data_IF_760494386922
#
_entry.id   IF_760494386922
#
_cell.length_a   1.000
_cell.length_b   1.000
_cell.length_c   1.000
_cell.angle_alpha   90.00
_cell.angle_beta   90.00
_cell.angle_gamma   90.00
#
_symmetry.space_group_name_H-M   'P 1'
#
loop_
_entity.id
_entity.type
_entity.pdbx_description
1 polymer ?
#
# COMPACT_ATOMS: atom_id res chain seq x y z
N UNK A 1 -6.93 17.95 32.13
CA UNK A 1 -7.73 17.71 30.61
C UNK A 1 -7.35 16.98 30.22
N UNK A 2 -7.36 15.23 29.68
CA UNK A 2 -6.71 14.35 29.12
C UNK A 2 -6.72 14.95 27.65
N UNK A 3 -5.17 15.18 26.77
CA UNK A 3 -5.49 14.80 25.51
C UNK A 3 -5.10 13.40 25.03
N UNK A 4 -6.34 12.70 24.48
CA UNK A 4 -5.99 11.68 23.40
C UNK A 4 -4.19 11.39 23.33
N UNK A 5 -4.02 10.24 23.50
CA UNK A 5 -2.80 9.73 22.99
C UNK A 5 -3.42 9.15 21.74
N UNK A 6 -3.14 9.78 20.17
CA UNK A 6 -3.41 9.62 19.24
C UNK A 6 -1.97 8.19 19.03
N UNK A 7 -2.26 6.89 18.79
CA UNK A 7 -1.61 6.17 17.98
C UNK A 7 -0.15 6.70 17.72
N UNK A 8 0.75 6.58 17.69
CA UNK A 8 2.33 6.94 17.54
C UNK A 8 2.65 5.84 17.23
N UNK A 9 2.07 6.07 15.65
CA UNK A 9 2.69 5.73 14.34
C UNK A 9 4.46 6.20 14.49
N UNK A 10 5.18 4.75 14.58
CA UNK A 10 6.51 5.11 15.00
C UNK A 10 7.12 5.16 13.79
N UNK A 11 7.87 6.55 13.26
CA UNK A 11 8.63 6.86 12.22
C UNK A 11 10.23 6.77 12.65
N UNK A 12 11.26 6.13 11.64
CA UNK A 12 12.44 6.30 12.09
C UNK A 12 13.27 7.29 11.41
N UNK A 13 12.56 7.96 10.40
CA UNK A 13 13.24 8.97 9.53
C UNK A 13 11.90 9.99 9.08
N UNK A 14 11.99 11.47 8.99
CA UNK A 14 11.07 11.90 8.27
C UNK A 14 11.78 13.52 7.18
N UNK A 15 11.34 13.04 5.85
CA UNK A 15 12.00 13.96 5.04
C UNK A 15 11.50 15.44 5.60
N UNK A 16 12.70 16.11 5.31
CA UNK A 16 12.31 17.58 5.89
C UNK A 16 12.06 18.33 4.51
N UNK A 17 12.62 18.38 3.43
CA UNK A 17 12.48 19.10 2.38
C UNK A 17 11.90 18.15 1.79
N UNK A 18 10.70 19.16 1.25
CA UNK A 18 9.36 18.62 0.29
C UNK A 18 9.73 18.02 -0.57
N UNK A 19 9.06 16.94 -1.10
CA UNK A 19 9.07 16.01 -2.66
C UNK A 19 8.80 16.57 -3.40
N UNK A 20 8.97 17.32 -4.61
CA UNK A 20 8.18 17.81 -5.61
C UNK A 20 7.07 17.32 -6.48
N UNK A 21 7.13 16.19 -6.12
CA UNK A 21 6.10 15.55 -6.42
C UNK A 21 4.49 14.76 -5.88
N UNK A 22 5.41 14.75 -4.70
CA UNK A 22 4.20 13.84 -3.39
C UNK A 22 4.22 14.91 -2.32
N UNK A 23 4.44 15.93 -2.58
CA UNK A 23 4.14 17.12 -1.03
C UNK A 23 3.40 18.03 -1.71
N UNK A 24 2.80 18.15 -2.90
CA UNK A 24 2.07 18.94 -3.52
C UNK A 24 0.37 18.97 -3.22
N UNK A 25 -0.15 18.12 -3.17
CA UNK A 25 -1.32 17.70 -2.74
C UNK A 25 -1.50 16.05 -1.69
N UNK A 26 -2.47 15.87 -1.18
CA UNK A 26 -3.48 14.63 -0.59
C UNK A 26 -2.68 13.70 -1.49
N UNK A 27 -1.58 12.44 -0.95
CA UNK A 27 -1.64 11.62 -2.23
C UNK A 27 -1.58 10.00 -0.92
N UNK A 28 -1.58 9.03 -1.78
CA UNK A 28 -1.37 8.18 -1.42
C UNK A 28 -0.38 7.04 -2.13
N UNK A 29 0.25 6.78 -1.47
CA UNK A 29 1.48 5.78 -1.74
C UNK A 29 1.55 4.27 -2.46
N UNK A 30 1.20 3.35 -3.08
CA UNK A 30 0.94 1.90 -2.55
C UNK A 30 2.02 1.64 -3.17
N UNK A 31 2.51 0.10 -2.65
CA UNK A 31 3.23 -0.80 -3.21
C UNK A 31 2.53 -2.04 -3.71
N UNK A 32 2.76 -2.75 -4.77
CA UNK A 32 2.34 -3.79 -4.35
C UNK A 32 2.90 -5.10 -5.16
N UNK A 33 3.19 -6.30 -5.17
CA UNK A 33 3.98 -7.47 -5.68
C UNK A 33 2.79 -8.71 -5.15
N UNK A 34 3.53 -9.70 -5.99
CA UNK A 34 2.66 -11.13 -6.26
C UNK A 34 3.90 -11.68 -6.04
N UNK A 35 3.98 -12.86 -5.17
CA UNK A 35 4.58 -13.71 -4.64
C UNK A 35 4.23 -15.31 -4.98
N UNK A 36 4.97 -15.74 -6.13
CA UNK A 36 4.55 -17.39 -6.44
C UNK A 36 5.46 -18.07 -6.03
N UNK A 37 4.68 -19.81 -5.52
CA UNK A 37 5.67 -20.61 -5.40
C UNK A 37 6.78 -20.98 -6.09
N UNK A 38 7.46 -21.96 -5.71
CA UNK A 38 8.47 -22.02 -6.62
C UNK A 38 8.30 -22.63 -7.92
N UNK A 39 9.24 -22.83 -8.81
CA UNK A 39 8.92 -23.21 -9.97
C UNK A 39 8.47 -24.47 -10.50
N UNK A 40 8.70 -25.32 -9.63
CA UNK A 40 8.42 -26.53 -9.55
C UNK A 40 6.99 -27.22 -8.70
N UNK A 41 6.50 -26.13 -7.85
CA UNK A 41 5.82 -26.18 -7.72
C UNK A 41 4.17 -25.81 -8.98
N UNK A 42 3.22 -26.49 -8.99
CA UNK A 42 2.36 -26.26 -9.79
C UNK A 42 0.48 -26.70 -9.09
N UNK A 43 0.47 -26.74 -7.78
CA UNK A 43 -0.38 -26.61 -7.29
C UNK A 43 -0.75 -25.69 -6.06
N UNK A 44 0.45 -24.98 -5.40
CA UNK A 44 -0.06 -23.59 -4.28
C UNK A 44 0.05 -22.50 -5.04
N UNK A 45 -1.14 -21.54 -4.74
CA UNK A 45 -1.39 -20.13 -4.63
C UNK A 45 -0.49 -19.37 -4.80
N UNK A 46 -0.66 -18.55 -5.72
CA UNK A 46 0.36 -17.09 -5.39
C UNK A 46 -0.18 -16.33 -4.56
N UNK A 47 0.40 -15.37 -3.35
CA UNK A 47 0.18 -14.24 -2.72
C UNK A 47 0.29 -13.47 -3.31
N UNK A 48 -1.28 -12.24 -3.74
CA UNK A 48 -1.01 -10.95 -4.09
C UNK A 48 -0.68 -9.93 -2.42
N UNK A 49 0.22 -9.27 -2.31
CA UNK A 49 0.20 -8.29 -1.06
C UNK A 49 -0.07 -6.73 -1.90
N UNK A 50 -0.88 -6.15 -1.03
CA UNK A 50 -0.68 -4.38 -1.39
C UNK A 50 -0.53 -4.06 -0.25
N UNK A 51 0.48 -2.93 -0.07
CA UNK A 51 0.91 -2.16 0.97
C UNK A 51 0.54 -0.25 0.54
N UNK A 52 0.01 0.29 1.35
CA UNK A 52 -0.21 1.69 1.08
C UNK A 52 -0.07 2.75 2.41
N UNK A 53 0.44 3.78 2.08
CA UNK A 53 1.06 4.99 3.06
C UNK A 53 -0.19 5.46 3.85
N UNK A 54 -0.53 5.24 5.29
CA UNK A 54 -1.83 5.69 6.11
C UNK A 54 -1.69 6.88 6.71
N UNK A 55 -0.35 7.67 6.44
CA UNK A 55 -0.35 8.73 6.60
C UNK A 55 0.22 10.00 5.99
N UNK A 56 -0.08 11.60 6.31
CA UNK A 56 0.35 12.35 5.35
C UNK A 56 1.75 12.59 5.31
N UNK A 57 2.61 12.09 5.47
CA UNK A 57 3.84 11.92 5.61
C UNK A 57 4.71 10.97 4.42
N UNK A 58 3.69 10.06 4.42
CA UNK A 58 4.40 8.62 3.36
C UNK A 58 5.19 8.21 3.89
N UNK A 59 5.25 7.86 5.45
CA UNK A 59 5.89 7.18 6.20
C UNK A 59 5.52 5.82 6.47
N UNK A 60 4.33 5.70 7.48
CA UNK A 60 3.11 4.42 8.02
C UNK A 60 2.59 4.09 7.28
N UNK A 61 2.85 2.90 6.92
CA UNK A 61 2.10 2.07 5.64
C UNK A 61 1.33 0.23 6.60
N UNK A 62 0.29 0.29 5.79
CA UNK A 62 -0.64 -0.94 6.16
C UNK A 62 -0.17 -1.60 5.18
N UNK A 63 -1.01 -3.02 5.26
CA UNK A 63 -0.45 -4.34 4.32
C UNK A 63 -1.78 -5.10 3.95
N UNK A 64 -2.41 -5.43 3.13
CA UNK A 64 -3.80 -6.40 2.90
C UNK A 64 -2.67 -7.93 1.77
N UNK A 65 -3.43 -8.74 2.02
CA UNK A 65 -2.82 -9.58 1.62
C UNK A 65 -4.07 -10.78 1.15
N UNK A 66 -3.85 -11.26 -0.10
CA UNK A 66 -4.75 -12.43 -1.12
C UNK A 66 -4.22 -13.52 -1.37
N UNK A 67 -4.56 -14.77 -1.42
CA UNK A 67 -4.41 -15.56 -1.66
C UNK A 67 -5.03 -15.59 -2.92
N UNK A 68 -4.60 -15.86 -4.50
CA UNK A 68 -4.99 -15.86 -5.20
C UNK A 68 -4.79 -17.45 -6.56
N UNK A 69 -5.35 -17.44 -8.06
CA UNK A 69 -4.79 -18.42 -8.50
C UNK A 69 -3.28 -18.57 -8.68
N UNK A 70 -3.23 -20.06 -9.16
CA UNK A 70 -1.98 -20.32 -8.86
C UNK A 70 -1.07 -19.65 -10.21
N UNK A 71 0.02 -19.12 -10.46
CA UNK A 71 0.92 -18.46 -10.95
C UNK A 71 -0.03 -16.83 -11.74
N UNK A 72 -0.94 -16.59 -11.26
CA UNK A 72 -1.50 -15.10 -11.55
C UNK A 72 -1.12 -14.04 -11.15
N UNK A 73 -0.15 -13.40 -11.95
CA UNK A 73 0.55 -11.96 -11.94
C UNK A 73 -0.81 -10.63 -11.93
N UNK A 74 -2.00 -10.89 -12.61
CA UNK A 74 -2.71 -10.07 -12.07
C UNK A 74 -3.22 -10.24 -10.99
N UNK A 75 -3.36 -8.86 -10.09
CA UNK A 75 -3.97 -9.03 -8.24
C UNK A 75 -5.46 -9.05 -8.67
N UNK A 76 -6.13 -10.20 -8.15
CA UNK A 76 -7.37 -11.08 -8.59
C UNK A 76 -8.42 -9.66 -7.72
N UNK A 77 -7.85 -9.39 -6.35
CA UNK A 77 -8.88 -8.71 -5.88
C UNK A 77 -8.10 -7.45 -5.50
N UNK A 78 -7.68 -6.64 -6.44
CA UNK A 78 -6.64 -5.20 -5.96
C UNK A 78 -8.06 -4.19 -6.30
N UNK A 79 -9.21 -4.28 -6.32
CA UNK A 79 -10.07 -3.29 -6.02
C UNK A 79 -10.22 -3.41 -4.76
N UNK A 80 -10.91 -4.55 -3.95
CA UNK A 80 -10.83 -4.00 -2.68
C UNK A 80 -9.98 -4.00 -1.61
N UNK A 81 -8.67 -4.42 -1.85
CA UNK A 81 -7.52 -4.20 -1.48
C UNK A 81 -7.42 -2.58 -1.29
N UNK A 82 -7.35 -2.27 -2.33
CA UNK A 82 -7.49 -0.39 -2.42
C UNK A 82 -8.41 0.12 -1.52
N UNK A 83 -9.69 -0.19 -1.75
CA UNK A 83 -10.47 0.57 -1.50
C UNK A 83 -10.31 0.36 0.38
N UNK A 84 -9.95 -0.67 0.79
CA UNK A 84 -9.36 -0.82 2.19
C UNK A 84 -8.19 0.60 2.57
N UNK A 85 -6.93 0.12 1.88
CA UNK A 85 -6.58 1.27 1.80
C UNK A 85 -6.97 2.54 1.81
N UNK A 86 -7.49 3.34 0.89
CA UNK A 86 -8.41 4.04 0.99
C UNK A 86 -9.17 4.66 2.18
N UNK A 87 -9.25 3.51 2.55
CA UNK A 87 -10.28 3.75 4.10
C UNK A 87 -9.32 4.09 5.15
N UNK A 88 -8.49 3.12 4.97
CA UNK A 88 -7.64 3.54 5.97
C UNK A 88 -6.59 5.21 6.15
N UNK A 89 -6.27 5.43 4.81
CA UNK A 89 -5.10 6.63 4.76
C UNK A 89 -6.48 7.80 5.09
N UNK A 90 -7.86 7.75 5.04
CA UNK A 90 -9.20 8.51 5.09
C UNK A 90 -9.13 8.51 6.58
N UNK A 91 -9.67 7.25 6.94
CA UNK A 91 -9.82 7.45 9.02
C UNK A 91 -8.43 7.91 9.59
N UNK A 92 -7.50 8.20 9.22
CA UNK A 92 -6.53 8.60 9.63
C UNK A 92 -6.04 10.26 9.54
N UNK A 93 -6.17 10.65 7.97
CA UNK A 93 -6.17 12.01 8.02
C UNK A 93 -7.72 12.64 7.53
N UNK A 94 -8.73 12.04 7.36
CA UNK A 94 -9.51 12.63 7.08
C UNK A 94 -9.76 13.77 5.98
N UNK A 95 -8.90 12.96 4.78
CA UNK A 95 -8.80 13.47 3.46
C UNK A 95 -8.83 12.26 2.19
N UNK A 96 -9.71 12.82 1.79
CA UNK A 96 -9.33 12.05 0.30
C UNK A 96 -8.54 12.06 -0.40
N UNK A 97 -7.30 11.12 -0.58
CA UNK A 97 -6.20 11.46 -1.56
C UNK A 97 -6.59 11.94 -3.02
N UNK A 98 -5.97 13.04 -3.23
CA UNK A 98 -6.11 13.74 -4.51
C UNK A 98 -4.97 13.10 -5.65
N UNK A 99 -4.06 12.21 -5.63
CA UNK A 99 -2.99 11.70 -6.16
C UNK A 99 -2.67 10.08 -5.45
N UNK A 100 -2.59 9.42 -6.35
CA UNK A 100 -2.39 8.14 -6.12
C UNK A 100 -1.18 8.21 -7.07
N UNK A 101 -0.02 7.13 -6.16
CA UNK A 101 1.22 6.59 -6.80
C UNK A 101 1.35 5.11 -6.79
N UNK A 102 1.62 4.60 -7.80
CA UNK A 102 1.28 2.87 -7.56
C UNK A 102 2.41 2.57 -8.10
N UNK A 103 3.35 1.53 -7.16
CA UNK A 103 4.26 0.58 -7.84
C UNK A 103 4.38 -0.54 -7.90
N UNK A 104 4.19 -1.37 -8.77
CA UNK A 104 3.88 -2.61 -8.75
C UNK A 104 5.20 -3.18 -9.24
N UNK A 105 5.92 -3.88 -8.79
CA UNK A 105 6.93 -4.85 -8.80
C UNK A 105 6.78 -6.32 -9.57
N UNK A 106 7.95 -7.07 -9.87
CA UNK A 106 7.77 -8.29 -10.33
C UNK A 106 6.76 -8.84 -12.01
N UNK A 107 6.56 -7.53 -12.21
CA UNK A 107 6.05 -8.35 -13.87
C UNK A 107 7.08 -7.73 -15.00
N UNK A 108 6.84 -8.60 -15.89
CA UNK A 108 7.69 -8.66 -17.05
C UNK A 108 7.08 -7.47 -17.83
N UNK A 109 8.28 -7.55 -18.93
CA UNK A 109 8.06 -6.62 -20.52
C UNK A 109 6.59 -7.62 -20.96
N UNK A 110 6.83 -8.67 -21.11
CA UNK A 110 5.68 -9.44 -21.87
C UNK A 110 3.96 -9.62 -22.12
#
# INVERSE_FOLDING_TARGET
MMLAKNPMHMSNLLCKDPLPKISLAPIIIFGADVTHPSPMDKTRSSVATVVASVDKWGVCHAATLREQGHRVEQIEDLESMAVEMLKAIFRETKRKPAQILFYRDGVSEG
#
